data_IF_021627800499
#
_entry.id   IF_021627800499
#
_cell.length_a   1.000
_cell.length_b   1.000
_cell.length_c   1.000
_cell.angle_alpha   90.00
_cell.angle_beta   90.00
_cell.angle_gamma   90.00
#
_symmetry.space_group_name_H-M   'P 1'
#
loop_
_entity.id
_entity.type
_entity.pdbx_description
1 polymer ?
#
# COMPACT_ATOMS: atom_id res chain seq x y z
N UNK A 1 -39.40 -41.48 16.91
CA UNK A 1 -38.30 -40.34 17.12
C UNK A 1 -38.22 -39.55 15.73
N UNK A 2 -38.75 -39.54 15.32
CA UNK A 2 -38.56 -38.81 13.50
C UNK A 2 -39.10 -37.56 13.59
N UNK A 3 -40.06 -37.02 14.57
CA UNK A 3 -40.53 -35.61 14.40
C UNK A 3 -39.45 -34.20 14.92
N UNK A 4 -38.20 -35.00 15.75
CA UNK A 4 -37.37 -34.23 16.08
C UNK A 4 -37.01 -33.41 14.74
N UNK A 5 -36.47 -34.40 13.87
CA UNK A 5 -35.50 -33.96 13.17
C UNK A 5 -36.02 -32.60 11.34
N UNK A 6 -37.14 -33.21 11.85
CA UNK A 6 -37.93 -31.91 10.73
C UNK A 6 -38.46 -30.47 11.45
N UNK A 7 -38.30 -30.21 12.75
CA UNK A 7 -38.25 -28.94 13.28
C UNK A 7 -36.72 -28.26 13.58
N UNK A 8 -35.83 -29.59 13.56
CA UNK A 8 -34.55 -28.87 13.04
C UNK A 8 -33.92 -28.04 11.67
N UNK A 9 -34.58 -29.06 10.63
CA UNK A 9 -34.83 -28.55 8.87
C UNK A 9 -35.32 -27.17 8.79
N UNK A 10 -36.46 -26.84 9.40
CA UNK A 10 -37.27 -25.16 9.22
C UNK A 10 -36.72 -24.39 10.24
N UNK A 11 -35.01 -24.04 10.93
CA UNK A 11 -34.11 -22.78 10.87
C UNK A 11 -33.62 -22.61 10.17
N UNK A 12 -33.93 -22.48 8.77
CA UNK A 12 -33.46 -21.28 7.70
C UNK A 12 -32.10 -20.31 8.35
N UNK A 13 -31.39 -20.07 7.75
CA UNK A 13 -29.98 -19.25 8.01
C UNK A 13 -30.66 -17.80 8.81
N UNK A 14 -30.60 -17.87 10.05
CA UNK A 14 -30.73 -16.65 10.33
C UNK A 14 -30.48 -15.00 9.28
N UNK A 15 -31.84 -14.71 9.44
CA UNK A 15 -32.08 -13.49 8.13
C UNK A 15 -31.33 -12.56 9.09
N UNK A 16 -29.79 -12.18 8.75
CA UNK A 16 -29.30 -11.10 9.24
C UNK A 16 -29.92 -9.52 8.99
N UNK A 17 -29.85 -8.42 9.90
CA UNK A 17 -30.74 -8.10 9.69
C UNK A 17 -30.89 -7.01 8.28
N UNK A 18 -29.73 -6.67 7.47
CA UNK A 18 -29.63 -6.93 5.84
C UNK A 18 -29.33 -7.75 5.13
N UNK A 19 -29.82 -8.34 4.36
CA UNK A 19 -29.39 -8.86 3.54
C UNK A 19 -28.42 -8.61 2.79
N UNK A 20 -27.18 -9.45 2.48
CA UNK A 20 -25.99 -8.35 1.45
C UNK A 20 -26.51 -8.91 0.23
N UNK A 21 -27.01 -7.47 -0.44
CA UNK A 21 -26.83 -8.16 -2.43
C UNK A 21 -25.85 -7.86 -2.89
N UNK A 22 -25.39 -9.10 -3.48
CA UNK A 22 -23.85 -8.97 -4.00
C UNK A 22 -23.87 -8.61 -5.67
N UNK A 23 -23.49 -7.55 -6.06
CA UNK A 23 -23.45 -6.77 -6.98
C UNK A 23 -22.65 -7.35 -7.80
N UNK A 24 -21.82 -7.91 -7.38
CA UNK A 24 -20.82 -8.65 -8.18
C UNK A 24 -20.38 -10.00 -7.39
N UNK A 25 -20.18 -11.52 -8.01
CA UNK A 25 -19.92 -12.44 -7.55
C UNK A 25 -19.13 -12.37 -6.14
N UNK A 26 -19.52 -13.43 -5.46
CA UNK A 26 -18.23 -13.02 -4.05
C UNK A 26 -17.33 -13.85 -5.04
N UNK A 27 -15.85 -13.75 -5.36
CA UNK A 27 -15.10 -14.54 -5.99
C UNK A 27 -14.13 -14.07 -5.99
N UNK A 28 -12.76 -13.86 -5.54
CA UNK A 28 -11.23 -13.18 -5.91
C UNK A 28 -11.39 -13.65 -7.22
N UNK A 29 -10.83 -12.19 -7.66
CA UNK A 29 -10.30 -11.88 -9.02
C UNK A 29 -8.92 -12.60 -9.13
N UNK A 30 -8.52 -13.20 -10.60
CA UNK A 30 -7.01 -13.15 -10.92
C UNK A 30 -5.90 -12.66 -10.61
N UNK A 31 -6.49 -11.07 -10.48
CA UNK A 31 -5.55 -9.64 -10.45
C UNK A 31 -6.31 -8.62 -9.84
N UNK A 32 -4.82 -8.00 -9.26
CA UNK A 32 -5.11 -6.91 -8.28
C UNK A 32 -4.82 -5.27 -9.49
N UNK A 33 -5.85 -4.65 -9.01
CA UNK A 33 -5.40 -3.19 -9.63
C UNK A 33 -4.48 -2.24 -8.59
N UNK A 34 -3.83 -1.55 -9.20
CA UNK A 34 -2.84 -0.80 -9.14
C UNK A 34 -3.09 0.78 -9.01
N UNK A 35 -4.22 0.78 -9.24
CA UNK A 35 -5.09 2.11 -9.28
C UNK A 35 -4.73 2.78 -7.51
N UNK A 36 -4.34 2.20 -6.57
CA UNK A 36 -4.40 2.48 -4.84
C UNK A 36 -3.07 2.80 -5.33
N UNK A 37 -1.99 2.18 -5.64
CA UNK A 37 -0.37 2.20 -5.05
C UNK A 37 0.13 3.62 -5.57
N UNK A 38 -0.64 4.68 -5.76
CA UNK A 38 -0.12 6.32 -6.38
C UNK A 38 -0.63 6.84 -4.92
N UNK A 39 0.64 7.25 -4.07
CA UNK A 39 0.46 7.70 -2.46
C UNK A 39 1.54 8.69 -3.07
N UNK A 40 0.72 10.08 -2.78
CA UNK A 40 1.52 11.22 -2.72
C UNK A 40 2.11 11.64 -1.31
N UNK A 41 3.55 10.71 -1.23
CA UNK A 41 4.17 10.51 -0.11
C UNK A 41 5.10 12.03 -0.31
N UNK A 42 5.00 12.99 0.88
CA UNK A 42 5.80 14.23 1.13
C UNK A 42 7.04 13.51 1.39
N UNK A 43 7.99 13.73 0.96
CA UNK A 43 9.27 13.26 1.54
C UNK A 43 9.94 14.88 2.47
N UNK A 44 11.05 13.91 3.33
CA UNK A 44 11.69 14.91 4.01
C UNK A 44 11.37 15.92 4.68
N UNK A 45 10.17 16.09 5.47
CA UNK A 45 9.48 17.05 6.28
C UNK A 45 10.02 17.71 7.38
N UNK A 46 11.08 16.50 8.23
CA UNK A 46 11.66 16.74 9.07
C UNK A 46 13.60 17.54 9.05
N UNK A 47 13.63 17.12 7.81
CA UNK A 47 14.95 18.08 7.30
C UNK A 47 14.26 19.14 7.38
N UNK A 48 13.25 19.66 6.39
CA UNK A 48 12.66 20.78 5.62
C UNK A 48 12.40 21.75 7.04
N UNK A 49 11.50 21.01 7.92
CA UNK A 49 11.39 22.07 9.43
C UNK A 49 12.23 22.10 9.85
N UNK A 50 13.84 21.88 9.92
CA UNK A 50 14.98 21.85 10.69
C UNK A 50 15.41 22.93 9.96
N UNK A 51 15.39 23.20 8.27
CA UNK A 51 15.82 24.28 7.69
C UNK A 51 15.19 25.33 7.94
N UNK A 52 13.81 25.54 7.67
CA UNK A 52 12.71 26.87 8.23
C UNK A 52 13.21 27.57 9.82
N UNK A 53 13.72 26.78 10.63
CA UNK A 53 13.59 26.94 12.14
C UNK A 53 15.56 27.85 11.70
N UNK A 54 15.87 27.46 11.29
CA UNK A 54 17.46 28.13 10.98
C UNK A 54 17.02 29.10 10.26
N UNK A 55 16.24 29.21 9.51
CA UNK A 55 16.04 29.95 8.32
C UNK A 55 15.46 31.23 8.67
N UNK A 56 14.39 30.94 9.72
CA UNK A 56 13.60 31.83 10.53
C UNK A 56 14.63 32.82 12.12
N UNK A 57 16.07 32.03 12.51
CA UNK A 57 16.44 32.91 13.28
C UNK A 57 17.52 33.75 12.73
N UNK A 58 17.63 33.09 11.52
CA UNK A 58 18.85 34.33 10.63
C UNK A 58 18.36 35.28 9.49
N UNK A 59 16.98 35.35 9.63
CA UNK A 59 16.30 36.17 8.50
C UNK A 59 16.44 35.64 7.35
N UNK A 60 16.74 34.48 7.13
CA UNK A 60 16.72 33.60 5.88
C UNK A 60 17.50 34.00 5.03
N UNK A 61 19.16 34.05 5.56
CA UNK A 61 20.50 34.34 5.19
C UNK A 61 20.94 32.70 4.75
N UNK A 62 21.81 32.49 4.05
CA UNK A 62 21.94 31.29 3.60
C UNK A 62 23.19 30.56 4.19
N UNK A 63 24.20 31.62 4.39
CA UNK A 63 25.54 31.37 4.56
C UNK A 63 25.52 30.43 6.25
N UNK A 64 24.62 31.29 7.66
CA UNK A 64 24.47 29.99 8.82
C UNK A 64 24.18 28.69 8.97
N UNK A 65 22.98 28.83 7.54
CA UNK A 65 22.03 27.33 7.31
C UNK A 65 22.50 26.78 6.35
N UNK A 66 24.17 26.50 6.27
CA UNK A 66 24.30 25.45 5.09
C UNK A 66 24.81 24.13 5.02
N UNK A 67 24.69 24.02 6.38
CA UNK A 67 24.60 22.37 7.14
C UNK A 67 22.87 22.05 7.34
N UNK A 68 21.83 22.43 7.77
CA UNK A 68 20.63 22.18 7.63
C UNK A 68 20.29 22.01 5.90
N UNK A 69 20.55 22.72 4.95
CA UNK A 69 20.66 22.96 3.33
C UNK A 69 21.04 21.40 2.84
N UNK A 70 22.35 21.36 3.26
CA UNK A 70 22.77 19.56 2.81
C UNK A 70 22.21 18.52 3.43
N UNK A 71 21.71 18.66 4.76
CA UNK A 71 20.96 17.63 5.33
C UNK A 71 19.31 17.23 4.22
N UNK A 72 19.08 18.57 4.32
CA UNK A 72 17.41 18.18 3.00
C UNK A 72 18.16 17.81 1.94
N UNK A 73 19.01 18.48 1.39
CA UNK A 73 19.39 17.98 0.02
C UNK A 73 19.64 16.21 -0.35
N UNK A 74 20.61 15.94 0.41
CA UNK A 74 21.06 14.55 1.26
C UNK A 74 19.72 13.92 0.86
N UNK A 75 18.78 13.82 2.37
CA UNK A 75 17.28 13.55 2.31
C UNK A 75 16.20 13.35 1.04
N UNK A 76 16.43 14.77 0.16
CA UNK A 76 15.97 14.28 -0.99
C UNK A 76 16.56 13.07 -2.32
N UNK A 77 17.61 13.73 -2.45
CA UNK A 77 18.91 12.75 -3.26
C UNK A 77 18.17 11.47 -2.76
N UNK A 78 18.32 10.84 -1.85
CA UNK A 78 17.97 9.81 -1.02
C UNK A 78 16.88 9.14 -1.69
N UNK A 79 15.88 9.79 -1.17
CA UNK A 79 14.49 9.74 -1.40
C UNK A 79 13.91 9.50 -3.42
N UNK A 80 14.87 10.02 -4.18
CA UNK A 80 14.87 10.11 -5.13
C UNK A 80 15.40 8.84 -5.69
N UNK A 81 16.39 8.18 -5.61
CA UNK A 81 17.29 6.79 -6.04
C UNK A 81 16.39 5.99 -5.24
N UNK A 82 15.80 5.81 -3.83
CA UNK A 82 14.81 5.05 -3.18
C UNK A 82 13.75 4.71 -4.14
N UNK A 83 13.04 5.66 -4.80
CA UNK A 83 12.09 5.74 -5.23
C UNK A 83 12.20 5.23 -7.28
N UNK A 84 13.38 5.31 -7.55
CA UNK A 84 13.61 5.09 -9.10
C UNK A 84 14.11 3.64 -8.47
N UNK A 85 14.96 3.34 -7.57
CA UNK A 85 15.64 1.83 -7.49
C UNK A 85 13.92 0.50 -6.90
N UNK A 86 12.72 1.51 -6.47
CA UNK A 86 11.53 1.00 -6.45
C UNK A 86 10.69 0.83 -7.80
N UNK A 87 11.08 1.81 -8.37
CA UNK A 87 10.06 1.69 -9.84
C UNK A 87 10.62 0.69 -10.78
N UNK A 88 12.30 0.53 -10.47
CA UNK A 88 12.92 -0.80 -11.21
C UNK A 88 12.83 -2.31 -11.02
N UNK A 89 12.14 -2.09 -9.60
CA UNK A 89 12.36 -3.66 -8.95
C UNK A 89 10.94 -3.73 -9.87
N UNK A 90 9.89 -3.07 -9.46
CA UNK A 90 8.14 -3.52 -9.61
C UNK A 90 8.28 -3.61 -11.29
N UNK A 91 9.33 -2.77 -12.19
CA UNK A 91 9.00 -3.14 -13.89
C UNK A 91 9.63 -4.17 -13.79
N UNK A 92 10.17 -5.04 -13.18
CA UNK A 92 11.44 -6.20 -13.57
C UNK A 92 10.08 -7.32 -12.95
N UNK A 93 9.57 -6.88 -12.00
CA UNK A 93 8.22 -8.28 -11.45
C UNK A 93 9.56 -8.70 -10.71
N UNK A 94 10.57 -8.87 -10.03
CA UNK A 94 11.53 -9.74 -9.45
C UNK A 94 10.83 -9.81 -7.88
N UNK A 95 10.64 -11.21 -7.79
CA UNK A 95 9.66 -11.46 -6.38
C UNK A 95 11.10 -11.97 -5.67
N UNK A 96 11.12 -11.10 -4.28
CA UNK A 96 11.81 -11.70 -3.59
C UNK A 96 11.03 -12.48 -1.89
N UNK A 97 11.84 -13.71 -1.80
CA UNK A 97 11.63 -14.69 -1.18
C UNK A 97 11.64 -14.05 0.56
N UNK A 98 10.00 -14.07 0.88
CA UNK A 98 10.12 -13.17 2.50
C UNK A 98 9.87 -11.89 2.81
N UNK A 99 9.19 -11.41 1.35
CA UNK A 99 9.15 -9.90 0.95
C UNK A 99 7.31 -9.31 1.07
N UNK A 100 7.19 -8.84 2.54
CA UNK A 100 5.78 -8.99 3.11
C UNK A 100 5.16 -7.64 2.54
N UNK A 101 5.75 -6.59 1.56
CA UNK A 101 5.30 -5.76 0.95
C UNK A 101 5.68 -5.75 -0.88
N UNK A 102 4.69 -6.55 -1.45
CA UNK A 102 4.76 -6.87 -2.78
C UNK A 102 4.00 -5.69 -3.51
N UNK A 103 4.55 -5.20 -4.66
CA UNK A 103 3.73 -4.28 -5.85
C UNK A 103 2.70 -5.21 -6.28
N UNK A 104 1.66 -4.46 -6.50
CA UNK A 104 0.36 -4.89 -7.57
C UNK A 104 0.99 -5.68 -8.83
N UNK A 105 1.79 -5.37 -9.27
CA UNK A 105 2.51 -6.18 -10.31
C UNK A 105 3.15 -7.62 -10.44
N UNK A 106 3.78 -7.63 -8.67
CA UNK A 106 4.48 -8.80 -8.29
C UNK A 106 3.55 -9.25 -8.47
N UNK A 107 2.40 -9.35 -7.27
CA UNK A 107 1.15 -9.83 -6.47
C UNK A 107 0.43 -10.57 -7.71
N UNK A 108 0.41 -9.86 -9.02
CA UNK A 108 -0.18 -10.44 -10.29
C UNK A 108 0.60 -11.44 -10.74
N UNK A 109 1.91 -11.39 -10.97
CA UNK A 109 2.82 -12.73 -11.31
C UNK A 109 2.79 -13.95 -10.33
N UNK A 110 2.15 -13.68 -8.90
CA UNK A 110 2.13 -14.73 -8.38
C UNK A 110 0.78 -15.45 -8.56
N UNK A 111 -0.43 -14.12 -8.68
CA UNK A 111 -1.85 -14.97 -8.75
C UNK A 111 -2.08 -16.05 -10.22
N UNK A 112 -1.05 -15.57 -11.01
CA UNK A 112 -1.38 -15.38 -12.92
C UNK A 112 -0.42 -17.69 -12.21
N UNK A 113 0.72 -17.47 -11.44
CA UNK A 113 1.40 -19.07 -11.28
C UNK A 113 -0.03 -19.78 -10.10
N UNK A 114 -0.76 -18.99 -9.01
CA UNK A 114 -1.78 -19.69 -8.67
C UNK A 114 -2.75 -19.39 -8.57
N UNK A 115 -3.70 -19.22 -9.76
CA UNK A 115 -5.27 -18.92 -9.74
C UNK A 115 -6.00 -20.02 -8.90
N UNK A 116 -6.68 -18.59 -8.46
CA UNK A 116 -8.12 -19.66 -8.28
C UNK A 116 -9.29 -20.39 -9.23
N UNK A 117 -9.05 -21.32 -9.23
CA UNK A 117 -10.06 -22.62 -9.61
C UNK A 117 -11.42 -22.15 -8.92
N UNK A 118 -12.17 -21.27 -9.58
CA UNK A 118 -13.53 -21.77 -9.10
C UNK A 118 -14.05 -22.22 -10.54
#
# INVERSE_FOLDING_TARGET
MRLAAALFASRGNPKEPVPFQAILPLQLKRKVSGKGDKTSDVCCIYEMSVLFACFKSNDFNQAPCAKEMEAFQKCYINHLESVKKKKEREAKGILTPGEKKLSHKQINILLEKFPNFK
#
